data_IF_306707199317
#
_entry.id   IF_306707199317
#
_cell.length_a   1.000
_cell.length_b   1.000
_cell.length_c   1.000
_cell.angle_alpha   90.00
_cell.angle_beta   90.00
_cell.angle_gamma   90.00
#
_symmetry.space_group_name_H-M   'P 1'
#
loop_
_entity.id
_entity.type
_entity.pdbx_description
1 polymer ?
#
# COMPACT_ATOMS: atom_id res chain seq x y z
N UNK A 1 64.33 29.09 -39.11
CA UNK A 1 64.56 30.85 -38.78
C UNK A 1 62.87 31.12 -39.12
N UNK A 2 62.29 31.30 -37.76
CA UNK A 2 61.27 32.43 -37.86
C UNK A 2 60.63 32.46 -36.67
N UNK A 3 60.91 33.62 -35.96
CA UNK A 3 60.15 33.77 -34.96
C UNK A 3 58.89 34.40 -34.80
N UNK A 4 58.05 33.43 -34.20
CA UNK A 4 56.34 33.68 -33.77
C UNK A 4 56.57 34.66 -32.54
N UNK A 5 55.25 35.87 -32.72
CA UNK A 5 55.21 36.77 -31.70
C UNK A 5 54.20 36.19 -30.50
N UNK A 6 54.18 35.97 -29.07
CA UNK A 6 52.95 35.83 -28.67
C UNK A 6 52.18 37.64 -28.16
N UNK A 7 51.18 37.58 -28.55
CA UNK A 7 50.37 38.75 -28.45
C UNK A 7 49.82 38.19 -26.46
N UNK A 8 49.92 38.93 -26.03
CA UNK A 8 48.92 38.37 -24.30
C UNK A 8 48.09 39.68 -23.92
N UNK A 9 46.84 39.25 -24.48
CA UNK A 9 45.79 40.10 -24.33
C UNK A 9 45.12 40.33 -22.91
N UNK A 10 45.25 41.32 -22.01
CA UNK A 10 44.74 41.40 -21.06
C UNK A 10 42.99 41.77 -20.66
N UNK A 11 42.40 41.03 -20.06
CA UNK A 11 41.10 41.24 -20.38
C UNK A 11 41.00 41.94 -18.65
N UNK A 12 40.46 42.81 -18.47
CA UNK A 12 40.48 43.37 -17.18
C UNK A 12 38.73 43.25 -16.81
N UNK A 13 38.84 42.05 -15.56
CA UNK A 13 37.80 41.91 -15.22
C UNK A 13 37.11 42.74 -13.71
N UNK A 14 36.01 43.85 -14.56
CA UNK A 14 34.66 44.70 -13.88
C UNK A 14 34.14 43.83 -12.66
N UNK A 15 34.46 43.77 -11.50
CA UNK A 15 33.60 43.26 -10.51
C UNK A 15 32.13 44.07 -9.93
N UNK A 16 31.19 43.62 -10.58
CA UNK A 16 30.17 44.45 -10.47
C UNK A 16 29.41 44.30 -9.10
N UNK A 17 29.41 43.77 -7.94
CA UNK A 17 28.73 43.52 -6.57
C UNK A 17 27.35 44.23 -6.75
N UNK A 18 26.29 43.49 -7.24
CA UNK A 18 24.97 43.41 -6.99
C UNK A 18 24.89 42.39 -5.73
N UNK A 19 24.48 43.78 -4.82
CA UNK A 19 23.70 43.22 -3.81
C UNK A 19 22.30 42.89 -3.98
N UNK A 20 21.92 41.33 -4.01
CA UNK A 20 20.62 41.04 -3.46
C UNK A 20 20.16 41.14 -2.53
N UNK A 21 19.53 41.70 -1.74
CA UNK A 21 18.77 41.53 -0.65
C UNK A 21 17.71 40.55 -0.80
N UNK A 22 17.98 39.45 -0.10
CA UNK A 22 16.68 38.03 -0.04
C UNK A 22 15.93 38.65 1.02
N UNK A 23 14.85 38.81 0.80
CA UNK A 23 13.36 38.59 1.31
C UNK A 23 13.59 37.09 1.52
N UNK A 24 13.52 36.52 2.72
CA UNK A 24 12.67 35.27 3.30
C UNK A 24 11.60 35.19 3.54
N UNK A 25 10.53 35.28 2.46
CA UNK A 25 9.22 35.34 2.94
C UNK A 25 9.18 33.89 3.87
N UNK A 26 8.96 33.79 5.12
CA UNK A 26 8.57 32.87 5.80
C UNK A 26 7.19 32.65 5.88
N UNK A 27 6.91 31.61 4.98
CA UNK A 27 5.67 30.69 4.37
C UNK A 27 5.52 29.26 4.66
N UNK A 28 6.50 28.50 6.14
CA UNK A 28 6.06 27.71 6.20
C UNK A 28 5.32 27.29 7.61
N UNK A 29 4.72 28.49 7.76
CA UNK A 29 3.60 28.41 8.69
C UNK A 29 1.75 27.91 7.89
N UNK A 30 1.75 28.31 7.14
CA UNK A 30 0.27 27.91 6.24
C UNK A 30 0.28 27.08 5.89
N UNK A 31 1.27 26.55 4.78
CA UNK A 31 1.06 25.49 4.23
C UNK A 31 1.17 23.56 5.18
N UNK A 32 0.93 23.90 6.19
CA UNK A 32 1.52 23.00 7.48
C UNK A 32 -0.01 23.08 7.97
N UNK A 33 -0.73 23.65 8.21
CA UNK A 33 -1.90 23.70 8.85
C UNK A 33 -3.50 23.73 7.95
N UNK A 34 -3.75 23.86 6.42
CA UNK A 34 -3.97 23.43 5.73
C UNK A 34 -3.93 21.87 4.87
N UNK A 35 -2.66 22.06 4.80
CA UNK A 35 -2.54 19.86 4.60
C UNK A 35 -3.19 19.41 5.57
N UNK A 36 -2.62 20.03 6.70
CA UNK A 36 -3.51 18.28 8.28
C UNK A 36 -5.23 18.98 7.80
N UNK A 37 -5.52 20.30 8.01
CA UNK A 37 -7.12 19.92 7.85
C UNK A 37 -8.29 19.33 6.66
N UNK A 38 -6.95 19.78 5.33
CA UNK A 38 -7.63 18.82 3.87
C UNK A 38 -7.08 17.60 4.11
N UNK A 39 -5.95 16.80 5.00
CA UNK A 39 -6.14 15.36 5.00
C UNK A 39 -7.00 14.76 6.05
N UNK A 40 -7.30 15.87 7.09
CA UNK A 40 -8.46 15.16 8.09
C UNK A 40 -9.77 14.61 7.56
N UNK A 41 -10.20 16.01 6.91
CA UNK A 41 -11.61 15.23 5.74
C UNK A 41 -11.59 14.83 4.78
N UNK A 42 -10.37 14.34 3.83
CA UNK A 42 -9.84 13.60 3.31
C UNK A 42 -10.03 12.24 3.69
N UNK A 43 -9.81 11.54 4.76
CA UNK A 43 -9.32 10.69 5.44
C UNK A 43 -10.87 9.69 5.87
N UNK A 44 -11.70 10.98 6.23
CA UNK A 44 -13.00 10.78 7.28
C UNK A 44 -13.88 9.50 6.73
N UNK A 45 -13.98 8.88 5.46
CA UNK A 45 -14.79 8.02 5.07
C UNK A 45 -14.28 6.63 5.43
N UNK A 46 -12.65 6.30 5.88
CA UNK A 46 -11.89 5.23 6.04
C UNK A 46 -11.59 5.22 7.67
N UNK A 47 -11.59 4.02 7.95
CA UNK A 47 -10.97 3.33 9.26
C UNK A 47 -10.00 4.42 9.67
N UNK A 48 -9.99 4.99 10.80
CA UNK A 48 -9.13 5.51 11.43
C UNK A 48 -8.01 4.43 12.09
N UNK A 49 -6.82 5.33 11.98
CA UNK A 49 -5.40 4.85 12.84
C UNK A 49 -5.55 4.18 13.92
N UNK A 50 -6.65 4.57 15.09
CA UNK A 50 -7.00 3.51 16.01
C UNK A 50 -7.91 2.31 15.75
N UNK A 51 -8.44 2.58 14.69
CA UNK A 51 -9.70 1.23 14.43
C UNK A 51 -8.48 0.46 13.72
N UNK A 52 -7.95 0.77 12.69
CA UNK A 52 -6.70 -0.05 12.05
C UNK A 52 -5.93 -0.59 12.81
N UNK A 53 -5.43 -0.09 13.73
CA UNK A 53 -4.31 -0.83 14.92
C UNK A 53 -5.29 -2.00 15.92
N UNK A 54 -6.04 -1.74 16.03
CA UNK A 54 -6.59 -2.63 16.99
C UNK A 54 -7.41 -3.90 16.21
N UNK A 55 -7.70 -3.49 15.19
CA UNK A 55 -8.45 -4.48 14.11
C UNK A 55 -7.39 -5.63 13.37
N UNK A 56 -5.78 -4.75 13.24
CA UNK A 56 -4.85 -5.39 12.45
C UNK A 56 -3.93 -6.51 14.05
N UNK A 57 -3.88 -5.84 15.23
CA UNK A 57 -3.19 -6.43 15.99
C UNK A 57 -4.52 -7.75 17.06
N UNK A 58 -5.55 -7.96 16.75
CA UNK A 58 -7.00 -8.84 16.70
C UNK A 58 -6.49 -9.68 15.77
N UNK A 59 -5.91 -9.72 14.92
CA UNK A 59 -6.06 -10.72 13.74
C UNK A 59 -4.46 -11.38 13.36
N UNK A 60 -3.08 -10.64 13.92
CA UNK A 60 -1.89 -10.97 13.61
C UNK A 60 -0.90 -9.98 15.23
N UNK A 61 0.47 -10.37 15.05
CA UNK A 61 0.75 -12.17 14.79
C UNK A 61 -0.15 -13.16 15.34
N UNK A 62 -0.07 -14.13 14.64
CA UNK A 62 -0.88 -15.42 14.71
C UNK A 62 -0.14 -16.52 14.94
N UNK A 63 -0.13 -17.66 15.15
CA UNK A 63 0.16 -18.82 15.04
C UNK A 63 -0.24 -19.59 13.57
N UNK A 64 1.20 -20.88 13.21
CA UNK A 64 1.21 -20.68 12.03
C UNK A 64 0.20 -21.67 11.57
N UNK A 65 -0.45 -22.48 12.49
CA UNK A 65 -1.84 -23.19 12.47
C UNK A 65 -2.77 -22.12 12.70
N UNK A 66 -2.64 -21.20 12.82
CA UNK A 66 -4.07 -20.14 12.52
C UNK A 66 -4.58 -19.89 10.84
N UNK A 67 -3.38 -19.08 10.77
CA UNK A 67 -3.29 -17.97 9.26
C UNK A 67 -2.33 -19.08 8.46
N UNK A 68 -1.41 -20.05 9.03
CA UNK A 68 0.01 -19.96 8.06
C UNK A 68 0.81 -19.06 7.84
N UNK A 69 1.87 -19.52 6.89
CA UNK A 69 3.04 -18.40 7.12
C UNK A 69 4.05 -18.99 7.96
N UNK A 70 5.10 -17.54 8.24
CA UNK A 70 5.98 -17.65 8.84
C UNK A 70 5.58 -17.23 10.76
N UNK A 71 4.22 -16.89 10.89
CA UNK A 71 3.91 -16.15 12.18
C UNK A 71 4.75 -14.60 12.73
N UNK A 72 4.85 -14.22 11.32
CA UNK A 72 5.35 -12.38 12.01
C UNK A 72 4.50 -11.27 11.98
N UNK A 73 4.78 -10.35 12.89
CA UNK A 73 4.34 -9.18 12.83
C UNK A 73 4.56 -8.58 11.54
N UNK A 74 3.49 -7.72 11.39
CA UNK A 74 2.66 -6.96 10.39
C UNK A 74 2.35 -5.49 10.14
N UNK A 75 2.78 -5.11 8.93
CA UNK A 75 2.49 -3.67 8.89
C UNK A 75 0.83 -4.06 7.92
N UNK A 76 0.13 -2.88 8.27
CA UNK A 76 -0.93 -2.05 7.49
C UNK A 76 -1.41 -1.09 7.22
N UNK A 77 -1.78 -0.57 6.28
CA UNK A 77 -1.84 0.86 5.79
C UNK A 77 -3.53 0.99 4.76
N UNK A 78 -4.12 1.95 5.27
CA UNK A 78 -5.60 2.62 4.49
C UNK A 78 -4.77 3.56 3.72
N UNK A 79 -5.38 3.73 2.66
CA UNK A 79 -5.44 4.86 1.22
C UNK A 79 -6.81 5.03 1.47
N UNK A 80 -7.53 5.96 1.15
CA UNK A 80 -8.92 6.81 0.37
C UNK A 80 -8.98 6.68 -0.81
N UNK A 81 -10.38 6.57 -1.75
CA UNK A 81 -10.76 6.59 -2.65
C UNK A 81 -9.51 7.31 -3.83
N UNK A 82 -8.84 8.50 -3.16
CA UNK A 82 -7.89 9.37 -3.81
C UNK A 82 -6.45 8.88 -4.44
N UNK A 83 -6.15 7.68 -2.93
CA UNK A 83 -4.99 6.85 -3.48
C UNK A 83 -4.45 7.72 -2.12
N UNK A 84 -5.10 8.96 -1.13
CA UNK A 84 -4.16 9.25 0.25
C UNK A 84 -3.72 8.08 0.81
N UNK A 85 -2.82 8.36 2.06
CA UNK A 85 -2.72 7.79 2.74
C UNK A 85 -2.84 7.85 4.27
N UNK A 86 -3.92 7.40 4.38
CA UNK A 86 -5.08 7.98 6.00
C UNK A 86 -4.49 7.25 7.20
N UNK A 87 -3.98 5.97 7.08
CA UNK A 87 -3.24 5.41 7.99
C UNK A 87 -1.54 4.60 7.79
N UNK A 88 -0.83 4.51 8.74
CA UNK A 88 -0.47 3.34 8.62
C UNK A 88 0.53 2.86 10.37
N UNK A 89 0.54 1.22 10.52
CA UNK A 89 0.31 0.75 11.55
C UNK A 89 1.11 -0.49 11.68
N UNK A 90 1.72 -0.88 12.51
CA UNK A 90 2.26 -2.15 12.74
C UNK A 90 1.97 -2.54 14.07
N UNK A 91 1.81 -4.13 13.95
CA UNK A 91 1.43 -4.84 15.07
C UNK A 91 2.45 -5.33 16.19
N UNK A 92 3.65 -5.26 16.44
CA UNK A 92 5.04 -5.58 16.62
C UNK A 92 5.24 -4.22 17.99
N UNK A 93 6.17 -4.33 19.45
CA UNK A 93 6.40 -3.73 20.01
C UNK A 93 6.47 -2.32 19.71
N UNK A 94 8.20 -2.58 18.80
CA UNK A 94 8.00 -1.20 17.86
C UNK A 94 8.42 -1.40 15.98
N UNK A 95 8.80 -1.11 15.85
CA UNK A 95 8.64 -0.96 13.62
C UNK A 95 10.13 -1.84 13.75
N UNK A 96 11.32 -2.80 14.40
CA UNK A 96 12.35 -3.00 14.39
C UNK A 96 11.83 -4.54 14.32
N UNK A 97 10.69 -5.11 15.07
CA UNK A 97 10.20 -6.11 15.05
C UNK A 97 9.17 -6.99 13.86
N UNK A 98 9.16 -5.86 12.75
CA UNK A 98 8.54 -5.80 11.35
C UNK A 98 9.80 -6.17 10.57
N UNK A 99 9.56 -6.74 9.24
CA UNK A 99 10.41 -6.44 7.95
C UNK A 99 10.13 -5.15 7.65
N UNK A 100 11.55 -4.26 7.62
CA UNK A 100 11.03 -2.50 7.70
C UNK A 100 10.72 -2.66 5.94
N UNK A 101 10.81 -3.07 4.82
CA UNK A 101 10.22 -2.79 3.44
C UNK A 101 8.68 -3.28 3.37
N UNK A 102 8.20 -3.83 4.27
CA UNK A 102 6.75 -4.53 4.37
C UNK A 102 6.20 -3.15 4.77
N UNK A 103 6.59 -2.04 5.39
CA UNK A 103 5.53 -0.71 5.40
C UNK A 103 5.20 -0.25 3.88
N UNK A 104 6.33 0.15 3.29
CA UNK A 104 5.96 0.56 2.07
C UNK A 104 5.51 -0.74 1.21
N UNK A 105 5.79 -1.36 1.46
CA UNK A 105 4.79 -2.59 0.67
C UNK A 105 3.42 -2.62 0.53
N UNK A 106 2.53 -2.96 2.19
CA UNK A 106 1.43 -2.31 2.61
C UNK A 106 1.00 -1.04 2.13
N UNK A 107 1.60 -0.45 1.63
CA UNK A 107 0.89 1.15 1.45
C UNK A 107 0.89 0.83 -0.25
N UNK A 108 1.74 0.64 -0.87
CA UNK A 108 1.34 0.06 -2.32
C UNK A 108 0.22 -0.67 -2.25
N UNK A 109 0.56 -2.04 -1.37
CA UNK A 109 -0.79 -3.24 -1.71
C UNK A 109 -1.93 -2.39 -1.76
N UNK A 110 -2.36 -1.19 -0.92
CA UNK A 110 -3.64 -0.75 -0.76
C UNK A 110 -4.00 0.23 -1.74
N UNK A 111 -3.29 1.25 -2.00
CA UNK A 111 -3.04 1.83 -3.36
C UNK A 111 -3.88 0.75 -4.70
N UNK A 112 -2.91 -0.52 -4.77
CA UNK A 112 -3.20 -1.20 -6.04
C UNK A 112 -4.88 -1.99 -6.03
N UNK A 113 -5.05 -2.48 -4.77
CA UNK A 113 -6.32 -2.52 -4.65
C UNK A 113 -7.41 -1.86 -4.62
N UNK A 114 -7.22 -0.50 -4.68
CA UNK A 114 -8.21 0.64 -4.97
C UNK A 114 -8.25 1.05 -5.73
N UNK A 115 -7.22 1.13 -6.59
CA UNK A 115 -7.07 1.41 -7.67
C UNK A 115 -7.63 0.54 -8.74
N UNK A 116 -7.73 -0.94 -8.57
CA UNK A 116 -8.32 -2.06 -9.66
C UNK A 116 -9.74 -2.08 -8.95
N UNK A 117 -10.32 -1.35 -8.02
CA UNK A 117 -11.74 -2.30 -7.51
C UNK A 117 -12.54 -1.04 -8.32
N UNK A 118 -13.96 -1.40 -8.06
CA UNK A 118 -14.88 -0.13 -8.68
C UNK A 118 -16.30 -0.61 -7.83
N UNK A 119 -16.78 0.02 -7.83
CA UNK A 119 -18.20 0.37 -6.96
C UNK A 119 -18.77 -0.91 -7.52
N UNK A 120 -18.81 -1.92 -8.33
CA UNK A 120 -19.65 -2.87 -8.64
C UNK A 120 -18.65 -4.83 -8.60
N UNK A 121 -17.43 -3.97 -8.62
CA UNK A 121 -16.54 -5.20 -9.29
C UNK A 121 -15.06 -4.86 -8.09
N UNK A 122 -14.52 -5.80 -7.20
CA UNK A 122 -13.54 -5.95 -6.50
C UNK A 122 -12.20 -6.96 -6.87
N UNK A 123 -11.32 -6.63 -6.75
CA UNK A 123 -9.61 -6.92 -7.41
C UNK A 123 -8.83 -7.53 -6.07
N UNK A 124 -8.90 -8.08 -5.47
CA UNK A 124 -7.68 -8.05 -4.24
C UNK A 124 -6.08 -7.95 -5.19
N UNK A 125 -5.29 -7.40 -4.47
CA UNK A 125 -4.07 -7.53 -4.93
C UNK A 125 -3.50 -9.26 -5.77
N UNK A 126 -3.93 -9.82 -4.63
CA UNK A 126 -3.41 -11.41 -5.23
C UNK A 126 -4.38 -11.82 -6.65
N UNK A 127 -5.41 -11.25 -7.01
CA UNK A 127 -5.75 -11.65 -8.44
C UNK A 127 -5.27 -11.33 -9.61
N UNK A 128 -4.36 -9.84 -9.37
CA UNK A 128 -3.37 -9.34 -10.21
C UNK A 128 -2.33 -10.51 -10.44
N UNK A 129 -2.03 -10.95 -10.02
CA UNK A 129 -0.39 -11.61 -9.53
C UNK A 129 -0.27 -12.59 -11.41
N UNK A 130 -1.57 -13.15 -11.91
CA UNK A 130 -0.47 -14.01 -13.01
C UNK A 130 -1.17 -13.21 -14.20
N UNK A 131 -2.01 -11.93 -14.33
CA UNK A 131 -2.13 -11.01 -15.10
C UNK A 131 -0.67 -10.31 -15.55
N UNK A 132 0.25 -9.97 -14.58
CA UNK A 132 1.67 -9.32 -14.28
C UNK A 132 2.44 -10.23 -14.88
N UNK A 133 2.59 -11.96 -14.79
CA UNK A 133 3.53 -12.80 -15.41
C UNK A 133 3.99 -12.73 -16.82
N UNK A 134 5.72 -13.08 -16.96
CA UNK A 134 5.62 -12.50 -18.32
C UNK A 134 4.63 -13.61 -19.13
N UNK A 135 4.67 -13.02 -20.83
CA UNK A 135 3.46 -13.31 -21.36
C UNK A 135 1.82 -13.24 -20.63
N UNK A 136 1.68 -12.65 -19.54
CA UNK A 136 0.26 -12.15 -19.05
C UNK A 136 -0.37 -11.17 -19.76
N UNK A 137 -1.37 -10.66 -19.93
CA UNK A 137 -2.24 -9.16 -20.74
C UNK A 137 -1.90 -7.91 -19.89
N UNK A 138 -1.05 -7.74 -18.74
CA UNK A 138 -0.83 -7.31 -18.01
C UNK A 138 0.61 -6.77 -17.32
N UNK A 139 1.92 -7.86 -18.02
CA UNK A 139 3.09 -7.99 -17.76
C UNK A 139 3.74 -6.03 -18.17
N UNK A 140 4.64 -6.00 -17.64
CA UNK A 140 5.12 -4.73 -17.07
C UNK A 140 4.17 -3.47 -15.85
N UNK A 141 3.20 -3.65 -15.47
CA UNK A 141 1.89 -2.95 -15.31
C UNK A 141 2.76 -2.26 -13.85
N UNK A 142 3.68 -3.56 -12.98
CA UNK A 142 4.31 -2.72 -11.69
C UNK A 142 5.69 -1.62 -12.11
N UNK A 143 6.02 -1.91 -13.58
CA UNK A 143 7.47 -1.36 -13.82
C UNK A 143 6.88 0.10 -14.26
N UNK A 144 5.71 -0.10 -14.72
CA UNK A 144 5.26 1.56 -15.46
C UNK A 144 4.35 2.79 -14.14
N UNK A 145 4.47 1.47 -13.52
CA UNK A 145 3.65 2.80 -12.09
C UNK A 145 4.26 2.37 -11.09
N UNK A 146 5.89 3.33 -10.84
CA UNK A 146 6.80 3.24 -9.70
C UNK A 146 6.19 3.88 -9.01
N UNK A 147 6.36 3.78 -7.29
CA UNK A 147 6.12 4.43 -6.07
C UNK A 147 6.57 5.58 -6.12
N UNK A 148 6.42 6.69 -5.26
CA UNK A 148 6.94 7.89 -5.21
C UNK A 148 8.06 7.49 -3.91
N UNK A 149 8.96 7.39 -4.32
CA UNK A 149 10.10 7.33 -3.49
C UNK A 149 10.23 8.81 -2.05
N UNK A 150 9.98 9.69 -2.83
CA UNK A 150 9.82 10.66 -1.78
C UNK A 150 9.08 10.65 -0.45
N UNK A 151 7.61 10.07 -1.19
CA UNK A 151 7.09 9.87 -0.12
C UNK A 151 6.76 8.12 0.56
N UNK A 152 7.54 7.41 0.04
CA UNK A 152 8.07 5.99 0.60
C UNK A 152 8.85 5.91 1.76
N UNK A 153 9.91 6.66 1.36
CA UNK A 153 11.33 6.40 2.55
C UNK A 153 11.44 7.55 2.93
N UNK A 154 10.58 8.70 2.77
CA UNK A 154 10.70 10.55 3.62
C UNK A 154 10.49 10.28 4.87
N UNK A 155 11.01 11.26 5.45
CA UNK A 155 10.59 12.00 6.70
C UNK A 155 11.35 11.49 7.91
N UNK A 156 11.18 11.71 9.09
CA UNK A 156 11.61 11.09 10.29
C UNK A 156 11.47 9.59 10.33
N UNK A 157 12.23 8.16 10.55
CA UNK A 157 11.78 7.08 10.93
C UNK A 157 11.19 6.97 12.37
N UNK A 158 11.42 7.60 13.04
CA UNK A 158 10.88 7.39 14.74
C UNK A 158 8.93 7.22 14.34
N UNK A 159 8.55 8.04 13.60
CA UNK A 159 7.42 7.99 13.28
C UNK A 159 6.55 7.15 12.14
N UNK A 160 7.44 6.03 12.08
CA UNK A 160 7.23 5.18 10.92
C UNK A 160 5.92 4.12 11.94
N UNK A 161 4.76 4.13 11.12
CA UNK A 161 3.88 3.25 12.02
C UNK A 161 3.21 4.43 13.25
N UNK A 162 3.66 5.42 13.20
CA UNK A 162 2.55 6.31 14.40
C UNK A 162 1.44 7.15 13.65
N UNK A 163 0.46 7.74 14.40
CA UNK A 163 -0.58 8.69 13.76
C UNK A 163 0.16 9.25 12.83
N UNK A 164 1.23 10.32 13.35
CA UNK A 164 2.21 11.22 12.40
C UNK A 164 3.07 10.66 11.56
N UNK A 165 2.81 9.10 10.77
CA UNK A 165 3.99 8.81 9.80
C UNK A 165 4.15 9.83 8.82
N UNK A 166 5.53 9.69 8.14
CA UNK A 166 4.99 10.99 7.03
C UNK A 166 4.48 10.20 5.71
N UNK A 167 4.35 9.02 5.49
CA UNK A 167 3.21 8.83 4.29
C UNK A 167 1.94 9.48 4.39
N UNK A 168 1.45 9.70 5.71
CA UNK A 168 0.03 10.24 6.16
C UNK A 168 -0.46 11.54 5.46
N UNK A 169 -1.29 11.89 4.55
CA UNK A 169 -1.39 12.47 4.11
C UNK A 169 -1.35 12.97 2.30
N UNK A 170 -0.10 12.09 1.93
CA UNK A 170 0.36 11.71 0.85
C UNK A 170 0.15 10.73 0.02
N UNK A 171 0.27 11.04 -1.32
CA UNK A 171 -0.09 9.69 -2.56
C UNK A 171 1.16 9.04 -3.01
N UNK A 172 1.13 7.50 -2.48
CA UNK A 172 2.76 7.07 -2.58
C UNK A 172 2.21 6.41 -3.70
N UNK A 173 1.52 6.27 -4.54
CA UNK A 173 1.17 5.50 -6.03
C UNK A 173 1.68 3.91 -5.81
N UNK A 174 2.62 3.28 -6.77
CA UNK A 174 3.02 2.13 -6.94
C UNK A 174 1.84 1.34 -7.05
N UNK A 175 2.42 -0.13 -7.79
CA UNK A 175 1.34 -1.65 -7.86
C UNK A 175 2.55 -2.49 -7.45
N UNK A 176 1.63 -3.31 -6.21
CA UNK A 176 2.09 -4.55 -5.31
C UNK A 176 1.22 -5.71 -5.90
N UNK A 177 1.47 -6.42 -6.88
CA UNK A 177 0.50 -7.95 -7.06
C UNK A 177 0.26 -9.14 -6.27
N UNK A 178 1.15 -9.02 -4.67
CA UNK A 178 0.93 -10.45 -4.16
C UNK A 178 -0.07 -10.21 -3.00
N UNK A 179 -0.38 -11.22 -2.76
CA UNK A 179 -1.63 -11.12 -1.31
C UNK A 179 -1.77 -10.16 -0.43
N UNK A 180 -2.60 -9.58 0.10
CA UNK A 180 -2.54 -8.73 1.24
C UNK A 180 -3.35 -7.11 1.02
N UNK A 181 -3.75 -7.00 -0.39
CA UNK A 181 -3.98 -6.15 -0.85
C UNK A 181 -5.88 -6.05 -1.06
N UNK A 182 -6.59 -4.93 -0.53
CA UNK A 182 -8.12 -5.46 -0.11
C UNK A 182 -8.95 -3.78 -0.70
N UNK A 183 -9.98 -3.97 -1.38
CA UNK A 183 -10.61 -2.54 -1.75
C UNK A 183 -11.95 -2.40 -0.13
N UNK A 184 -12.12 -1.44 0.17
CA UNK A 184 -12.54 -1.04 1.35
C UNK A 184 -13.85 -0.40 0.81
N UNK A 185 -14.83 -1.26 0.87
CA UNK A 185 -16.34 -0.91 1.02
C UNK A 185 -17.16 -0.85 2.32
N UNK A 186 -17.69 0.41 2.51
CA UNK A 186 -18.41 0.53 3.62
C UNK A 186 -19.85 -0.11 3.68
N UNK A 187 -20.63 0.03 5.01
CA UNK A 187 -21.62 -0.68 5.06
C UNK A 187 -22.82 -0.44 4.36
N UNK A 188 -22.75 0.85 3.60
CA UNK A 188 -23.79 0.93 2.14
C UNK A 188 -23.62 0.27 1.21
N UNK A 189 -22.59 0.07 0.83
CA UNK A 189 -21.49 -0.55 -0.12
C UNK A 189 -20.69 0.26 -1.32
N UNK A 190 -20.41 1.44 -0.76
CA UNK A 190 -19.76 2.54 -1.00
C UNK A 190 -18.41 1.95 -1.24
N UNK A 191 -17.56 1.77 -1.95
CA UNK A 191 -16.21 1.86 -2.36
C UNK A 191 -15.60 3.07 -2.00
N UNK A 192 -14.64 3.17 -0.58
CA UNK A 192 -14.12 4.52 -0.09
C UNK A 192 -12.98 4.03 0.17
N UNK A 193 -11.99 3.14 -0.17
CA UNK A 193 -10.43 2.75 -0.19
C UNK A 193 -10.29 1.89 -0.57
N UNK A 194 -8.51 1.69 0.21
CA UNK A 194 -8.36 -0.01 -0.18
C UNK A 194 -7.29 0.20 1.62
N UNK A 195 -7.29 -1.42 1.97
CA UNK A 195 -6.74 -1.79 2.92
C UNK A 195 -5.07 -2.54 2.65
N UNK A 196 -4.20 -2.02 3.05
CA UNK A 196 -2.77 -3.13 2.54
C UNK A 196 -2.14 -3.65 3.97
N UNK A 197 -2.10 -5.09 3.47
CA UNK A 197 -1.20 -5.59 5.13
C UNK A 197 0.33 -6.37 4.49
N UNK A 198 1.21 -6.63 5.15
CA UNK A 198 3.03 -7.49 4.86
C UNK A 198 3.43 -7.14 5.75
N UNK A 199 3.99 -8.23 5.94
CA UNK A 199 4.87 -8.54 6.68
C UNK A 199 5.52 -10.21 7.33
N UNK A 200 4.38 -11.38 6.41
CA UNK A 200 4.69 -12.54 6.23
C UNK A 200 4.69 -13.19 4.78
N UNK A 201 4.42 -13.96 4.84
CA UNK A 201 4.11 -14.86 3.09
C UNK A 201 3.07 -14.02 2.33
N UNK A 202 2.87 -14.17 1.41
CA UNK A 202 1.88 -13.21 0.49
C UNK A 202 0.17 -13.94 0.98
N UNK A 203 0.17 -15.33 1.13
CA UNK A 203 -0.92 -15.64 1.13
C UNK A 203 -1.29 -15.40 2.29
N UNK A 204 -0.28 -15.53 3.60
CA UNK A 204 -0.69 -15.11 4.63
C UNK A 204 -1.18 -13.65 5.12
N UNK A 205 -0.37 -12.63 4.30
CA UNK A 205 -1.12 -11.11 4.53
C UNK A 205 -2.37 -10.91 3.59
N UNK A 206 -2.36 -11.96 2.58
CA UNK A 206 -3.90 -12.18 2.26
C UNK A 206 -5.10 -12.25 3.21
N UNK A 207 -4.55 -13.63 4.03
CA UNK A 207 -5.18 -13.81 5.35
C UNK A 207 -5.61 -12.92 6.33
N UNK A 208 -4.70 -12.23 7.06
CA UNK A 208 -4.58 -11.17 7.54
C UNK A 208 -5.37 -9.50 7.24
N UNK A 209 -4.87 -9.73 5.44
CA UNK A 209 -6.36 -8.48 5.06
C UNK A 209 -7.53 -8.53 5.41
N UNK A 210 -8.16 -9.96 4.96
CA UNK A 210 -9.55 -10.37 5.22
C UNK A 210 -10.06 -9.85 6.60
N UNK A 211 -9.23 -11.04 7.35
CA UNK A 211 -9.99 -11.09 8.79
C UNK A 211 -10.18 -9.39 9.30
N UNK A 212 -8.68 -8.66 9.13
CA UNK A 212 -8.42 -7.04 9.20
C UNK A 212 -9.69 -6.41 8.43
N UNK A 213 -9.67 -6.34 7.08
CA UNK A 213 -11.55 -5.94 6.71
C UNK A 213 -12.75 -6.12 7.27
N UNK A 214 -12.69 -7.61 7.33
CA UNK A 214 -14.17 -7.98 8.37
C UNK A 214 -14.21 -7.41 9.80
N UNK A 215 -13.02 -7.21 10.84
CA UNK A 215 -13.35 -6.98 12.17
C UNK A 215 -13.09 -5.24 12.14
N UNK A 216 -13.08 -4.19 10.55
CA UNK A 216 -12.96 -3.28 10.33
C UNK A 216 -14.42 -2.72 9.92
N UNK A 217 -15.27 -3.95 9.67
CA UNK A 217 -17.05 -3.92 9.05
C UNK A 217 -16.96 -3.27 7.65
N UNK A 218 -15.60 -2.85 6.59
CA UNK A 218 -15.40 -2.25 5.50
C UNK A 218 -15.24 -3.57 3.97
N UNK A 219 -15.97 -4.91 4.73
CA UNK A 219 -16.07 -5.70 3.55
C UNK A 219 -17.53 -5.75 2.91
N UNK A 220 -18.49 -5.03 2.53
CA UNK A 220 -19.17 -5.22 1.65
C UNK A 220 -18.98 -5.38 0.14
N UNK A 221 -18.17 -6.23 -0.38
CA UNK A 221 -17.96 -6.47 -1.55
C UNK A 221 -19.00 -6.56 -2.46
N UNK A 222 -19.12 -6.06 -3.76
CA UNK A 222 -19.85 -6.17 -4.35
C UNK A 222 -20.15 -7.62 -5.13
N UNK A 223 -18.85 -7.89 -5.97
CA UNK A 223 -18.26 -8.76 -6.72
C UNK A 223 -16.77 -9.09 -6.99
N UNK A 224 -16.65 -10.18 -7.12
CA UNK A 224 -15.50 -10.39 -7.42
C UNK A 224 -14.83 -11.81 -8.08
N UNK A 225 -13.71 -11.87 -8.50
CA UNK A 225 -13.72 -13.32 -9.56
C UNK A 225 -13.34 -14.65 -8.26
N UNK A 226 -12.95 -14.24 -7.01
CA UNK A 226 -12.57 -15.37 -6.51
C UNK A 226 -14.04 -16.24 -6.06
N UNK A 227 -13.85 -17.11 -4.97
CA UNK A 227 -15.12 -18.53 -4.76
C UNK A 227 -15.63 -17.52 -3.90
N UNK A 228 -17.38 -17.36 -3.91
CA UNK A 228 -18.49 -17.13 -3.53
C UNK A 228 -18.75 -15.68 -4.09
N UNK A 229 -18.05 -15.57 -5.27
CA UNK A 229 -18.09 -14.42 -6.03
C UNK A 229 -17.24 -12.89 -5.04
N UNK A 230 -16.19 -13.20 -4.37
CA UNK A 230 -15.73 -12.20 -3.64
C UNK A 230 -14.56 -11.83 -3.96
N UNK A 231 -13.41 -10.90 -3.76
CA UNK A 231 -12.09 -10.93 -4.18
C UNK A 231 -10.75 -11.34 -3.28
N UNK A 232 -11.62 -12.73 -3.24
CA UNK A 232 -10.62 -13.44 -2.46
C UNK A 232 -9.70 -14.15 -3.39
N UNK A 233 -8.74 -14.92 -2.94
CA UNK A 233 -7.28 -15.10 -3.69
C UNK A 233 -7.34 -16.28 -4.28
N UNK A 234 -7.53 -16.83 -5.03
CA UNK A 234 -7.56 -17.79 -6.04
C UNK A 234 -5.75 -18.90 -6.13
N UNK A 235 -6.15 -20.11 -5.18
CA UNK A 235 -4.78 -20.77 -5.55
C UNK A 235 -4.69 -21.60 -6.78
N UNK A 236 -5.01 -21.45 -7.88
CA UNK A 236 -4.83 -22.27 -8.83
C UNK A 236 -3.78 -21.99 -9.78
N UNK A 237 -2.79 -21.50 -9.00
CA UNK A 237 -1.50 -21.16 -10.13
C UNK A 237 -0.53 -22.60 -9.32
N UNK A 238 -0.54 -23.40 -10.37
CA UNK A 238 0.23 -24.54 -10.50
C UNK A 238 2.03 -24.29 -10.79
N UNK A 239 2.30 -23.85 -11.99
CA UNK A 239 2.87 -23.31 -12.64
C UNK A 239 3.00 -22.35 -13.07
N UNK A 240 4.03 -21.01 -12.61
CA UNK A 240 3.79 -19.83 -13.55
C UNK A 240 3.61 -19.83 -15.24
N UNK A 241 3.38 -19.38 -16.10
CA UNK A 241 1.90 -18.07 -15.68
C UNK A 241 0.38 -19.05 -15.89
N UNK A 242 0.44 -20.74 -15.67
CA UNK A 242 -1.21 -21.20 -16.22
C UNK A 242 -2.05 -21.21 -14.45
N UNK A 243 -2.43 -20.34 -14.70
CA UNK A 243 -3.92 -20.36 -13.96
C UNK A 243 -4.96 -20.26 -14.85
N UNK A 244 -5.76 -21.18 -14.80
CA UNK A 244 -7.22 -21.66 -14.95
C UNK A 244 -8.18 -20.55 -15.46
N UNK A 245 -8.02 -20.10 -13.81
CA UNK A 245 -8.97 -18.69 -13.79
C UNK A 245 -8.60 -17.31 -14.60
N UNK A 246 -7.16 -16.82 -15.27
CA UNK A 246 -6.58 -16.03 -15.28
C UNK A 246 -6.06 -15.03 -13.97
N UNK A 247 -6.51 -15.36 -13.02
CA UNK A 247 -6.48 -14.64 -11.83
C UNK A 247 -6.04 -15.25 -10.50
N UNK A 248 -5.08 -16.29 -10.64
CA UNK A 248 -4.68 -17.05 -9.99
C UNK A 248 -3.14 -16.63 -9.52
N UNK A 249 -3.38 -16.90 -8.03
CA UNK A 249 -1.61 -16.28 -7.01
C UNK A 249 -1.14 -17.49 -6.67
N UNK A 250 0.22 -17.86 -6.42
CA UNK A 250 0.83 -19.29 -5.79
C UNK A 250 0.78 -19.42 -4.46
N UNK A 251 0.72 -20.66 -4.05
CA UNK A 251 0.18 -21.34 -3.34
C UNK A 251 1.41 -21.09 -1.75
N UNK A 252 1.18 -20.75 -1.00
CA UNK A 252 2.64 -20.46 -0.32
C UNK A 252 2.83 -21.68 0.80
N UNK A 253 1.63 -22.56 1.86
CA UNK A 253 2.12 -23.90 2.55
C UNK A 253 0.31 -23.97 2.68
N UNK A 254 0.06 -25.73 3.37
CA UNK A 254 -0.85 -25.99 3.21
C UNK A 254 -1.96 -25.35 4.25
N UNK A 255 -1.51 -24.96 5.02
CA UNK A 255 -1.82 -24.25 6.36
C UNK A 255 -3.14 -23.05 5.78
N UNK A 256 -1.99 -22.54 4.49
CA UNK A 256 -2.61 -20.99 4.16
C UNK A 256 -3.76 -21.49 3.16
N UNK A 257 -3.48 -22.17 1.98
CA UNK A 257 -3.90 -22.63 1.12
C UNK A 257 -5.44 -22.94 2.15
N UNK A 258 -5.67 -23.83 2.82
CA UNK A 258 -6.65 -23.94 3.92
C UNK A 258 -7.35 -23.32 4.52
N UNK A 259 -6.67 -22.25 4.84
CA UNK A 259 -7.48 -20.69 5.20
C UNK A 259 -8.17 -19.81 4.37
N UNK A 260 -7.49 -20.06 3.57
CA UNK A 260 -7.79 -18.70 2.59
C UNK A 260 -9.43 -19.56 1.89
N UNK A 261 -9.09 -20.79 1.50
CA UNK A 261 -10.60 -21.39 1.27
C UNK A 261 -12.02 -21.20 1.69
N UNK A 262 -11.27 -21.14 3.04
CA UNK A 262 -12.55 -20.52 4.22
C UNK A 262 -13.14 -19.60 4.13
N UNK A 263 -12.43 -18.47 4.24
CA UNK A 263 -12.36 -17.27 4.55
C UNK A 263 -13.69 -16.80 3.89
N UNK A 264 -14.13 -17.15 2.50
CA UNK A 264 -15.39 -16.54 2.51
C UNK A 264 -16.67 -17.18 3.21
N UNK A 265 -16.50 -18.36 3.97
CA UNK A 265 -17.20 -19.21 4.95
C UNK A 265 -17.50 -18.79 6.44
N UNK A 266 -16.32 -18.78 6.80
CA UNK A 266 -15.96 -18.45 8.42
C UNK A 266 -15.65 -16.69 8.92
N UNK A 267 -15.23 -15.96 7.45
CA UNK A 267 -15.91 -14.29 7.85
C UNK A 267 -16.12 -13.59 6.50
N UNK A 268 -17.51 -13.80 6.22
CA UNK A 268 -18.70 -13.48 4.78
C UNK A 268 -18.39 -12.27 4.62
N UNK A 269 -18.27 -11.77 3.28
CA UNK A 269 -18.15 -10.16 3.05
C UNK A 269 -19.95 -10.14 3.19
N UNK A 270 -20.02 -8.91 3.04
CA UNK A 270 -21.05 -8.32 3.34
C UNK A 270 -21.31 -7.43 4.43
N UNK A 271 -23.30 -7.07 4.94
CA UNK A 271 -23.16 -6.59 6.17
C UNK A 271 -22.94 -7.81 7.70
N UNK A 272 -22.10 -7.44 8.10
CA UNK A 272 -21.43 -7.98 9.34
C UNK A 272 -22.58 -8.40 10.24
N UNK A 273 -23.06 -8.74 11.37
CA UNK A 273 -24.21 -8.99 12.37
C UNK A 273 -24.07 -7.90 13.31
#
# INVERSE_FOLDING_TARGET
MRRGIVLIGHIAIVAGALAAGALLADDNGKDNQDSQDNNSSACKDVPSFNDLKAALKSVAPAAKSVNGGLGFNMWGTIVNRDGIVCAVVFTGADRQTEWPGSRVISAQKANTANAFSLPGFALSTANLYTAVQPGGTLFGLQESNPVDTGVAYGGNAANYGQPNDPMVGRKIGGINVFGGGLALYNKTGVLVGGLGVSGDTSCTDHIVAWKTRFALNFDNVPAGVGAANTDNMINDLNLPPASQSGFGHPTCDATATTVTAGLPTNFPVGPNP
#
